data_IF_058195581191
#
_entry.id   IF_058195581191
#
_cell.length_a   1.000
_cell.length_b   1.000
_cell.length_c   1.000
_cell.angle_alpha   90.00
_cell.angle_beta   90.00
_cell.angle_gamma   90.00
#
_symmetry.space_group_name_H-M   'P 1'
#
loop_
_entity.id
_entity.type
_entity.pdbx_description
1 polymer ?
#
# COMPACT_ATOMS: atom_id res chain seq x y z
N UNK A 1 -8.03 11.46 -15.68
CA UNK A 1 -6.60 10.74 -16.03
C UNK A 1 -6.27 9.86 -15.60
N UNK A 2 -6.15 8.76 -15.77
CA UNK A 2 -5.95 7.64 -15.80
C UNK A 2 -4.80 7.08 -15.13
N UNK A 3 -4.61 7.06 -13.98
CA UNK A 3 -3.75 6.11 -12.99
C UNK A 3 -4.06 4.46 -13.08
N UNK A 4 -2.91 4.62 -14.18
CA UNK A 4 -2.79 3.44 -15.27
C UNK A 4 -3.13 2.20 -13.66
N UNK A 5 -3.88 1.41 -13.46
CA UNK A 5 -4.17 0.46 -12.49
C UNK A 5 -3.55 -0.80 -13.38
N UNK A 6 -2.09 -0.44 -13.39
CA UNK A 6 -1.79 -1.82 -14.11
C UNK A 6 -1.30 -3.01 -13.40
N UNK A 7 -1.82 -4.02 -13.28
CA UNK A 7 -1.94 -5.26 -12.73
C UNK A 7 -0.52 -5.70 -11.69
N UNK A 8 -0.33 -5.25 -10.56
CA UNK A 8 1.36 -5.37 -10.54
C UNK A 8 1.06 -6.84 -9.39
N UNK A 9 2.11 -7.55 -10.01
CA UNK A 9 2.29 -8.77 -8.84
C UNK A 9 2.75 -8.54 -8.21
N UNK A 10 2.66 -9.40 -7.10
CA UNK A 10 3.13 -9.30 -5.33
C UNK A 10 4.57 -9.10 -5.11
N UNK A 11 5.36 -9.96 -6.52
CA UNK A 11 7.31 -9.65 -6.75
C UNK A 11 7.04 -8.33 -7.07
N UNK A 12 6.29 -7.26 -8.11
CA UNK A 12 6.55 -6.07 -8.14
C UNK A 12 6.09 -5.11 -6.88
N UNK A 13 5.65 -5.87 -5.94
CA UNK A 13 4.53 -5.04 -4.82
C UNK A 13 6.13 -5.20 -3.81
N UNK A 14 6.96 -6.58 -4.10
CA UNK A 14 7.87 -6.53 -2.97
C UNK A 14 9.06 -5.96 -3.45
N UNK A 15 8.96 -5.63 -4.83
CA UNK A 15 10.25 -4.59 -5.27
C UNK A 15 10.01 -3.28 -5.24
N UNK A 16 9.49 -2.38 -4.60
CA UNK A 16 8.91 -1.35 -4.03
C UNK A 16 10.26 -1.13 -2.91
N UNK A 17 10.67 -2.12 -2.53
CA UNK A 17 11.54 -2.27 -0.96
C UNK A 17 10.49 -1.91 0.36
N UNK A 18 11.22 -1.47 1.39
CA UNK A 18 10.57 -1.53 2.80
C UNK A 18 9.05 -0.83 2.95
N UNK A 19 9.28 0.40 2.08
CA UNK A 19 8.06 1.54 2.47
C UNK A 19 8.18 2.42 0.55
N UNK A 20 6.79 2.28 0.67
CA UNK A 20 6.12 3.60 -0.54
C UNK A 20 5.18 4.02 0.00
N UNK A 21 4.77 5.32 -1.32
CA UNK A 21 4.16 6.28 -1.36
C UNK A 21 2.46 5.74 -0.71
N UNK A 22 1.86 6.68 -0.56
CA UNK A 22 0.07 7.26 -0.22
C UNK A 22 -0.69 6.33 -2.08
N UNK A 23 0.09 6.99 -3.11
CA UNK A 23 0.20 7.10 -4.09
C UNK A 23 0.22 5.87 -4.98
N UNK A 24 1.60 5.05 -4.90
CA UNK A 24 1.66 4.32 -5.23
C UNK A 24 0.53 2.67 -4.58
N UNK A 25 0.70 2.83 -3.11
CA UNK A 25 -0.15 2.41 -2.22
C UNK A 25 -1.27 2.08 -3.01
N UNK A 26 -2.08 3.07 -3.07
CA UNK A 26 -3.79 3.18 -3.92
C UNK A 26 -4.09 2.70 -4.81
N UNK A 27 -2.76 2.90 -5.76
CA UNK A 27 -2.85 2.10 -7.31
C UNK A 27 -2.41 1.08 -7.29
N UNK A 28 -2.23 0.22 -5.90
CA UNK A 28 -2.05 -1.27 -5.96
C UNK A 28 -3.29 -1.66 -5.40
N UNK A 29 -4.30 -0.70 -4.58
CA UNK A 29 -5.16 -1.20 -4.17
C UNK A 29 -6.55 -1.08 -5.37
N UNK A 30 -6.00 -0.33 -6.13
CA UNK A 30 -7.04 -0.01 -7.49
C UNK A 30 -8.00 1.55 -6.63
N UNK A 31 -7.23 1.93 -6.12
CA UNK A 31 -7.73 3.19 -5.60
C UNK A 31 -7.30 4.76 -6.21
N UNK A 32 -7.43 5.86 -7.02
CA UNK A 32 -7.32 6.73 -7.24
C UNK A 32 -6.55 7.34 -6.52
N UNK A 33 -5.18 8.17 -7.30
CA UNK A 33 -4.32 9.14 -6.23
C UNK A 33 -5.32 10.27 -5.29
N UNK A 34 -6.31 10.82 -5.81
CA UNK A 34 -7.16 11.90 -5.16
C UNK A 34 -7.84 11.37 -4.21
N UNK A 35 -8.37 9.88 -4.08
CA UNK A 35 -9.50 9.28 -3.08
C UNK A 35 -8.02 8.16 -2.26
N UNK A 36 -7.01 8.01 -2.26
CA UNK A 36 -5.75 7.31 -1.98
C UNK A 36 -5.55 8.67 -0.56
N UNK A 37 -5.48 9.97 -0.96
CA UNK A 37 -4.83 10.75 -0.36
C UNK A 37 -5.76 11.62 1.06
N UNK A 38 -7.76 11.38 0.72
CA UNK A 38 -8.48 12.04 1.60
C UNK A 38 -8.70 10.77 1.97
N UNK A 39 -8.46 9.30 1.79
CA UNK A 39 -8.30 8.00 2.66
C UNK A 39 -7.77 8.16 4.16
N UNK A 40 -6.54 8.77 3.57
CA UNK A 40 -5.60 9.08 4.54
C UNK A 40 -5.30 10.01 5.63
N UNK A 41 -5.61 10.97 4.72
CA UNK A 41 -6.26 12.02 5.89
C UNK A 41 -7.46 12.43 7.03
N UNK A 42 -8.66 11.41 6.58
CA UNK A 42 -9.34 10.97 7.56
C UNK A 42 -9.23 9.23 8.23
N UNK A 43 -7.87 9.19 8.34
CA UNK A 43 -7.69 7.58 9.08
C UNK A 43 -8.32 6.57 8.44
N UNK A 44 -8.81 6.23 7.29
CA UNK A 44 -9.75 5.49 6.72
C UNK A 44 -9.35 4.64 5.16
N UNK A 45 -7.66 4.72 5.33
CA UNK A 45 -7.02 3.94 4.36
C UNK A 45 -6.71 2.27 5.13
N UNK A 46 -6.92 1.76 4.16
CA UNK A 46 -6.98 0.07 4.30
C UNK A 46 -6.04 -0.88 4.83
N UNK A 47 -4.49 0.59 4.38
CA UNK A 47 -3.16 -0.46 5.11
C UNK A 47 -2.45 0.53 6.19
N UNK A 48 -1.63 0.30 7.00
CA UNK A 48 -1.14 1.01 8.05
C UNK A 48 -0.19 2.14 6.92
N UNK A 49 -0.74 3.25 7.51
CA UNK A 49 0.09 4.29 7.02
C UNK A 49 1.03 5.39 8.28
N UNK A 50 2.23 5.61 7.56
CA UNK A 50 3.31 6.27 8.77
C UNK A 50 3.33 7.74 8.29
N UNK A 51 3.29 8.33 9.24
CA UNK A 51 3.72 10.28 8.47
C UNK A 51 4.98 10.23 9.25
N UNK A 52 6.35 10.75 8.32
CA UNK A 52 7.64 10.75 7.86
C UNK A 52 7.78 12.53 7.83
N UNK A 53 7.03 13.54 8.83
CA UNK A 53 7.09 15.06 8.66
C UNK A 53 6.42 15.37 7.80
N UNK A 54 6.23 15.89 6.86
CA UNK A 54 5.23 16.52 6.11
C UNK A 54 4.55 15.46 4.81
N UNK A 55 5.42 13.74 4.90
CA UNK A 55 4.89 13.10 3.99
C UNK A 55 4.63 11.48 4.39
N UNK A 56 3.55 11.17 3.97
CA UNK A 56 3.03 10.25 4.36
C UNK A 56 3.52 9.06 3.48
N UNK A 57 4.16 8.02 3.99
CA UNK A 57 4.68 6.31 4.10
C UNK A 57 4.04 5.13 4.09
N UNK A 58 3.65 4.66 3.49
CA UNK A 58 3.15 2.87 3.57
C UNK A 58 4.20 1.75 3.72
N UNK A 59 4.24 1.16 4.85
CA UNK A 59 5.10 -0.49 5.04
C UNK A 59 4.23 -1.00 3.82
N UNK A 60 5.35 -1.49 3.24
CA UNK A 60 4.90 -2.69 1.72
C UNK A 60 4.46 -3.91 2.33
N UNK A 61 5.39 -4.57 3.84
CA UNK A 61 4.45 -5.48 4.42
C UNK A 61 3.02 -5.44 4.63
N UNK A 62 2.77 -4.25 5.03
CA UNK A 62 0.85 -3.97 5.35
C UNK A 62 0.36 -4.62 3.93
N UNK A 63 0.83 -3.40 2.61
CA UNK A 63 0.52 -3.41 1.52
C UNK A 63 0.00 -4.95 1.53
N UNK A 64 1.31 -5.93 1.28
CA UNK A 64 1.42 -7.26 0.78
C UNK A 64 0.16 -8.13 2.17
N UNK A 65 0.14 -7.70 3.06
CA UNK A 65 -0.70 -9.04 4.18
C UNK A 65 -2.70 -8.27 3.73
N UNK A 66 -2.57 -7.50 3.45
CA UNK A 66 -3.94 -7.00 2.55
C UNK A 66 -4.19 -7.59 0.97
N UNK A 67 -3.14 -7.87 0.06
CA UNK A 67 -3.56 -8.27 -1.12
C UNK A 67 -3.40 -9.71 -0.70
N UNK A 68 -3.61 -10.41 0.62
CA UNK A 68 -3.27 -12.13 0.58
C UNK A 68 -2.24 -12.53 0.25
N UNK A 69 -1.07 -12.07 0.47
CA UNK A 69 0.09 -12.51 0.93
C UNK A 69 0.46 -12.35 2.13
N UNK A 70 -0.23 -13.63 2.61
CA UNK A 70 -0.26 -14.13 4.46
C UNK A 70 1.50 -15.04 4.22
N UNK A 71 2.54 -14.55 4.11
CA UNK A 71 4.02 -14.52 5.15
C UNK A 71 4.10 -14.41 6.64
N UNK A 72 3.03 -14.09 7.09
CA UNK A 72 3.35 -13.57 8.16
C UNK A 72 2.42 -14.74 9.19
N UNK A 73 1.49 -15.53 8.27
CA UNK A 73 0.93 -16.30 9.12
C UNK A 73 1.77 -17.97 9.44
N UNK A 74 2.88 -18.31 8.70
CA UNK A 74 3.84 -19.44 9.28
C UNK A 74 4.53 -19.35 10.45
N UNK A 75 3.58 -19.23 10.87
CA UNK A 75 4.59 -20.16 12.64
C UNK A 75 4.28 -21.41 12.04
N UNK A 76 5.93 -22.21 11.90
CA UNK A 76 5.56 -23.38 12.04
C UNK A 76 5.61 -23.96 13.60
N UNK A 77 4.60 -24.04 13.54
CA UNK A 77 4.49 -25.77 14.74
C UNK A 77 4.71 -26.90 14.42
#
# INVERSE_FOLDING_TARGET
>A
MEAQVRPRTLDEVRALGLVTDVTTAGACLGIERTSAHALVRSGKFPVPVIRVGARWKVPVRGLLAVLGDDDAGRVSA
#
